data_IF_248747294973
#
_entry.id   IF_248747294973
#
_cell.length_a   1.000
_cell.length_b   1.000
_cell.length_c   1.000
_cell.angle_alpha   90.00
_cell.angle_beta   90.00
_cell.angle_gamma   90.00
#
_symmetry.space_group_name_H-M   'P 1'
#
loop_
_entity.id
_entity.type
_entity.pdbx_description
1 polymer ?
#
# COMPACT_ATOMS: atom_id res chain seq x y z
N UNK A 1 -16.50 -54.68 -26.38
CA UNK A 1 -16.08 -53.95 -24.98
C UNK A 1 -15.19 -52.86 -25.59
N UNK A 2 -15.43 -51.47 -25.28
CA UNK A 2 -15.52 -50.21 -26.17
C UNK A 2 -14.87 -49.78 -25.17
N UNK A 3 -13.40 -49.34 -25.13
CA UNK A 3 -12.56 -49.06 -24.17
C UNK A 3 -12.83 -47.71 -23.75
N UNK A 4 -13.18 -47.04 -22.64
CA UNK A 4 -13.80 -45.79 -22.28
C UNK A 4 -12.38 -44.87 -21.80
N UNK A 5 -11.82 -44.35 -22.81
CA UNK A 5 -10.49 -43.34 -23.09
C UNK A 5 -11.08 -41.97 -21.84
N UNK A 6 -10.32 -42.21 -20.93
CA UNK A 6 -10.73 -41.41 -19.69
C UNK A 6 -10.23 -39.97 -20.38
N UNK A 7 -10.61 -38.64 -20.31
CA UNK A 7 -10.04 -37.37 -20.90
C UNK A 7 -9.76 -36.79 -19.44
N UNK A 8 -8.78 -37.04 -18.96
CA UNK A 8 -8.17 -36.36 -17.86
C UNK A 8 -7.90 -34.65 -18.19
N UNK A 9 -8.69 -34.00 -18.00
CA UNK A 9 -8.61 -32.59 -18.21
C UNK A 9 -7.80 -31.91 -17.02
N UNK A 10 -6.72 -31.77 -17.52
CA UNK A 10 -5.92 -31.05 -16.15
C UNK A 10 -6.25 -29.55 -16.27
N UNK A 11 -6.99 -29.45 -15.46
CA UNK A 11 -6.97 -28.27 -15.30
C UNK A 11 -5.59 -27.09 -14.93
N UNK A 12 -4.95 -26.55 -15.72
CA UNK A 12 -3.76 -25.54 -15.78
C UNK A 12 -4.27 -24.77 -14.17
N UNK A 13 -4.26 -24.90 -12.98
CA UNK A 13 -4.13 -23.50 -12.27
C UNK A 13 -3.50 -22.47 -12.54
N UNK A 14 -3.62 -21.53 -13.21
CA UNK A 14 -2.42 -20.50 -13.32
C UNK A 14 -2.46 -19.50 -12.18
N UNK A 15 -1.14 -19.62 -11.34
CA UNK A 15 -1.32 -19.08 -10.44
C UNK A 15 -0.94 -17.50 -10.60
N UNK A 16 -2.32 -17.06 -10.68
CA UNK A 16 -2.22 -15.02 -10.89
C UNK A 16 -1.47 -14.64 -10.33
N UNK A 17 -0.41 -14.47 -10.19
CA UNK A 17 0.18 -13.75 -8.92
C UNK A 17 -0.03 -12.07 -9.19
N UNK A 18 -1.34 -12.09 -8.76
CA UNK A 18 -1.59 -10.06 -8.35
C UNK A 18 -0.51 -9.75 -8.40
N UNK A 19 0.04 -9.01 -9.33
CA UNK A 19 1.38 -8.26 -8.41
C UNK A 19 0.61 -7.04 -8.28
N UNK A 20 0.92 -7.08 -6.83
CA UNK A 20 0.27 -5.68 -5.98
C UNK A 20 0.60 -4.30 -6.68
N UNK A 21 -0.57 -3.77 -7.00
CA UNK A 21 -0.11 -2.10 -7.55
C UNK A 21 0.09 -1.52 -6.52
N UNK A 22 1.02 -0.48 -6.97
CA UNK A 22 1.47 0.56 -5.93
C UNK A 22 1.62 2.02 -6.13
N UNK A 23 1.35 2.99 -5.54
CA UNK A 23 1.86 4.10 -5.67
C UNK A 23 2.33 4.61 -4.21
N UNK A 24 3.28 5.67 -5.25
CA UNK A 24 4.14 6.33 -3.86
C UNK A 24 4.11 8.28 -3.85
N UNK A 25 4.02 8.41 -3.06
CA UNK A 25 3.76 9.41 -2.61
C UNK A 25 4.69 10.13 -1.71
N UNK A 26 4.86 11.84 -1.85
CA UNK A 26 6.31 12.28 -1.33
C UNK A 26 5.50 13.20 -0.98
N UNK A 27 5.99 14.03 0.16
CA UNK A 27 6.17 15.48 0.91
C UNK A 27 7.68 15.96 1.39
N UNK A 28 8.64 16.82 1.44
CA UNK A 28 9.25 17.50 1.70
C UNK A 28 10.71 16.71 1.02
N UNK A 29 11.48 16.86 2.28
CA UNK A 29 13.31 16.22 2.06
C UNK A 29 13.47 15.11 2.49
N UNK A 30 13.93 14.02 1.30
CA UNK A 30 14.40 12.74 1.91
C UNK A 30 16.01 12.25 2.03
N UNK A 31 16.39 13.24 2.17
CA UNK A 31 17.90 13.26 2.38
C UNK A 31 18.39 13.00 4.32
N UNK A 32 17.58 13.02 4.98
CA UNK A 32 17.48 12.76 6.46
C UNK A 32 17.88 11.51 6.91
N UNK A 33 17.26 11.37 8.19
CA UNK A 33 17.46 10.23 8.85
C UNK A 33 16.19 9.48 8.79
N UNK A 34 16.30 8.41 8.43
CA UNK A 34 15.26 8.21 7.82
C UNK A 34 14.25 6.65 8.73
N UNK A 35 12.97 7.02 9.28
CA UNK A 35 12.51 6.59 10.67
C UNK A 35 11.26 5.50 9.63
N UNK A 36 10.96 4.61 9.54
CA UNK A 36 10.23 3.12 8.61
C UNK A 36 9.28 3.06 10.15
N UNK A 37 7.54 3.97 9.90
CA UNK A 37 6.67 3.35 10.62
C UNK A 37 5.73 1.65 10.39
N UNK A 38 5.68 1.43 11.02
CA UNK A 38 4.46 0.24 11.61
C UNK A 38 3.33 0.21 9.87
N UNK A 39 3.30 -0.84 9.28
CA UNK A 39 2.67 -0.74 8.28
C UNK A 39 1.34 -0.57 8.35
N UNK A 40 0.28 0.27 7.95
CA UNK A 40 -1.33 0.95 8.28
C UNK A 40 -1.94 -0.29 6.66
N UNK A 41 -2.95 -0.70 7.64
CA UNK A 41 -3.56 -2.00 6.83
C UNK A 41 -4.96 -1.05 6.81
N UNK A 42 -5.46 -0.98 5.34
CA UNK A 42 -6.72 -0.53 5.06
C UNK A 42 -7.72 -1.42 4.42
N UNK A 43 -8.48 -1.51 4.89
CA UNK A 43 -9.72 -3.11 5.24
C UNK A 43 -10.31 -2.89 4.07
N UNK A 44 -11.06 -4.02 3.88
CA UNK A 44 -12.03 -4.15 2.83
C UNK A 44 -13.05 -2.99 2.77
N UNK A 45 -13.75 -3.19 1.67
CA UNK A 45 -15.30 -2.08 1.56
C UNK A 45 -15.23 -0.58 1.67
N UNK A 46 -14.23 0.14 2.04
CA UNK A 46 -13.72 1.47 2.08
C UNK A 46 -12.94 1.87 1.23
N UNK A 47 -13.92 3.10 0.64
CA UNK A 47 -13.19 3.77 -0.25
C UNK A 47 -11.57 4.82 0.07
N UNK A 48 -11.94 5.77 0.55
CA UNK A 48 -11.33 6.09 1.69
C UNK A 48 -10.48 6.66 2.97
N UNK A 49 -9.58 6.59 2.72
CA UNK A 49 -8.86 6.86 4.40
C UNK A 49 -8.30 7.54 4.64
N UNK A 50 -8.21 8.23 6.10
CA UNK A 50 -7.24 8.83 6.59
C UNK A 50 -5.97 8.05 7.20
N UNK A 51 -4.91 8.15 6.89
CA UNK A 51 -3.84 7.66 7.84
C UNK A 51 -3.42 8.73 8.49
N UNK A 52 -3.03 8.49 9.69
CA UNK A 52 -2.42 9.33 10.48
C UNK A 52 -0.80 9.06 10.75
N UNK A 53 -0.28 10.22 10.73
CA UNK A 53 1.20 10.06 10.89
C UNK A 53 1.66 10.73 12.01
N UNK A 54 2.14 9.51 13.07
CA UNK A 54 2.45 10.08 14.32
C UNK A 54 3.57 11.20 14.20
N UNK A 55 3.67 12.13 15.10
CA UNK A 55 4.98 12.65 15.21
C UNK A 55 6.05 11.60 15.78
N UNK A 56 7.23 11.76 15.40
CA UNK A 56 8.42 11.03 15.79
C UNK A 56 9.31 11.40 16.92
N UNK A 57 9.66 11.03 18.22
CA UNK A 57 10.07 11.83 19.51
C UNK A 57 11.61 12.33 18.71
N UNK A 58 12.28 10.96 17.72
CA UNK A 58 13.46 11.31 17.96
C UNK A 58 13.83 11.99 16.48
N UNK A 59 12.73 12.75 16.16
CA UNK A 59 12.47 14.39 14.94
C UNK A 59 12.74 15.31 16.25
N UNK A 60 13.74 15.55 16.83
CA UNK A 60 14.33 16.37 17.82
C UNK A 60 14.10 17.75 16.97
N UNK A 61 14.71 18.03 15.63
CA UNK A 61 14.87 19.29 15.04
C UNK A 61 13.85 19.10 14.03
N UNK A 62 12.62 18.42 13.96
CA UNK A 62 11.88 18.36 13.49
C UNK A 62 11.28 16.92 12.49
N UNK A 63 10.34 16.75 11.90
CA UNK A 63 10.25 16.38 10.57
C UNK A 63 10.99 17.25 9.30
N UNK A 64 11.10 16.70 8.11
CA UNK A 64 11.94 17.55 6.89
C UNK A 64 11.23 16.90 6.06
N UNK A 65 10.67 15.65 5.98
CA UNK A 65 10.02 14.64 4.87
C UNK A 65 9.20 13.39 4.96
N UNK A 66 8.39 13.09 4.55
CA UNK A 66 7.35 11.95 4.62
C UNK A 66 7.13 11.17 2.96
N UNK A 67 7.49 10.12 2.95
CA UNK A 67 6.57 9.51 1.91
C UNK A 67 6.04 8.22 2.12
N UNK A 68 4.77 7.70 1.31
CA UNK A 68 4.06 6.67 1.34
C UNK A 68 4.49 6.03 0.12
N UNK A 69 4.33 4.60 0.30
CA UNK A 69 4.02 3.63 -0.64
C UNK A 69 2.66 2.91 -0.45
N UNK A 70 1.59 3.03 -1.33
CA UNK A 70 0.45 2.53 -0.62
C UNK A 70 -0.01 1.70 -1.78
N UNK A 71 -0.33 0.34 -1.52
CA UNK A 71 -0.51 -0.87 -2.05
C UNK A 71 -1.73 -1.45 -2.56
N UNK A 72 -2.48 -1.69 -3.44
CA UNK A 72 -4.14 -2.83 -3.18
C UNK A 72 -3.25 -4.19 -4.17
N UNK A 73 -3.99 -4.90 -3.87
CA UNK A 73 -4.01 -6.19 -4.96
C UNK A 73 -4.44 -5.86 -6.43
N UNK A 74 -5.76 -4.97 -6.83
CA UNK A 74 -6.37 -5.20 -7.69
C UNK A 74 -5.96 -3.53 -8.60
N UNK A 75 -6.05 -2.59 -8.06
CA UNK A 75 -5.89 -1.50 -8.93
C UNK A 75 -5.00 -0.63 -8.05
N UNK A 76 -4.06 0.22 -8.19
CA UNK A 76 -3.11 1.45 -7.67
C UNK A 76 -3.94 2.29 -7.16
N UNK A 77 -3.60 2.58 -5.68
CA UNK A 77 -4.31 3.34 -5.37
C UNK A 77 -3.95 4.81 -5.40
N UNK A 78 -4.72 5.89 -5.30
CA UNK A 78 -4.16 7.05 -5.71
C UNK A 78 -3.94 7.92 -4.28
N UNK A 79 -2.93 8.58 -3.57
CA UNK A 79 -3.14 9.65 -2.34
C UNK A 79 -2.26 11.11 -2.09
N UNK A 80 -2.43 11.55 -1.47
CA UNK A 80 -1.86 12.29 -0.75
C UNK A 80 -1.36 13.13 0.32
N UNK A 81 -0.48 13.59 0.92
CA UNK A 81 0.23 13.99 1.62
C UNK A 81 0.34 15.85 2.35
N UNK A 82 -1.48 16.29 2.70
CA UNK A 82 -1.58 17.50 2.68
C UNK A 82 -0.65 18.23 3.88
N UNK A 83 -0.23 17.54 4.90
CA UNK A 83 0.66 17.99 5.99
C UNK A 83 1.20 16.94 6.51
N UNK A 84 2.95 16.53 7.62
CA UNK A 84 3.38 15.71 7.89
C UNK A 84 2.67 14.44 8.38
N UNK A 85 1.35 15.18 9.40
CA UNK A 85 0.54 14.07 10.03
C UNK A 85 -0.23 13.50 9.54
N UNK A 86 -0.86 13.71 8.24
CA UNK A 86 -1.87 13.31 7.72
C UNK A 86 -1.49 12.76 5.76
N UNK A 87 -1.64 11.35 5.73
CA UNK A 87 -1.74 11.03 4.60
C UNK A 87 -3.39 10.88 3.95
N UNK A 88 -3.45 10.96 3.13
CA UNK A 88 -4.95 10.47 2.68
C UNK A 88 -5.12 9.62 1.66
N UNK A 89 -6.05 8.85 1.76
CA UNK A 89 -5.55 7.76 0.59
C UNK A 89 -6.90 7.33 0.12
N UNK A 90 -7.42 7.06 -1.88
CA UNK A 90 -7.85 6.53 -2.22
C UNK A 90 -7.96 5.44 -2.88
N UNK A 91 -8.48 4.22 -2.51
CA UNK A 91 -8.36 3.52 -2.77
C UNK A 91 -9.11 3.00 -4.71
N UNK A 92 -8.73 2.72 -5.46
CA UNK A 92 -9.49 2.27 -6.67
C UNK A 92 -10.35 0.73 -7.20
N UNK A 93 -10.59 0.65 -7.93
CA UNK A 93 -11.35 -1.12 -8.67
C UNK A 93 -12.17 -1.06 -6.97
N UNK A 94 -12.07 -2.42 -6.96
CA UNK A 94 -13.21 -3.36 -6.26
C UNK A 94 -13.27 -3.16 -4.73
N UNK A 95 -11.98 -2.79 -4.05
CA UNK A 95 -12.19 -2.99 -2.56
C UNK A 95 -11.91 -4.02 -1.88
N UNK A 96 -12.16 -5.37 -2.12
CA UNK A 96 -12.94 -6.46 -1.88
C UNK A 96 -11.26 -6.81 -1.06
N UNK A 97 -9.96 -6.80 -1.70
CA UNK A 97 -8.20 -7.01 -0.70
C UNK A 97 -8.20 -5.63 0.73
N UNK A 98 -7.44 -6.35 1.25
CA UNK A 98 -6.42 -5.42 2.16
C UNK A 98 -5.23 -5.03 1.42
N UNK A 99 -5.77 -3.60 1.75
CA UNK A 99 -4.57 -2.45 1.43
C UNK A 99 -3.49 -2.36 2.30
N UNK A 100 -2.48 -1.89 1.73
CA UNK A 100 -1.30 -1.81 2.64
C UNK A 100 -0.92 -0.12 2.35
N UNK A 101 -0.07 0.67 3.59
CA UNK A 101 0.43 1.44 3.53
C UNK A 101 1.43 1.38 4.46
N UNK A 102 2.96 1.82 3.60
CA UNK A 102 4.16 1.68 3.94
C UNK A 102 4.56 3.63 4.27
N UNK A 103 4.32 3.74 5.51
CA UNK A 103 5.11 5.19 5.62
C UNK A 103 6.69 4.71 6.07
N UNK A 104 7.52 5.99 5.66
CA UNK A 104 8.69 6.27 6.33
C UNK A 104 8.68 8.06 6.13
N UNK A 105 9.40 8.09 7.53
CA UNK A 105 9.06 9.89 7.88
C UNK A 105 10.40 10.42 7.66
N UNK A 106 11.07 11.54 7.89
CA UNK A 106 12.43 11.78 7.65
C UNK A 106 12.88 12.67 8.76
N UNK A 107 14.22 13.01 9.50
CA UNK A 107 13.88 14.15 10.10
C UNK A 107 15.39 14.74 10.39
N UNK A 108 15.68 16.01 10.28
CA UNK A 108 16.70 16.61 10.62
C UNK A 108 17.94 15.66 11.54
#
# INVERSE_FOLDING_TARGET
>A
MISSVGIVLLICAVAVNAQSQCTFVQKGETNGVAYKLDPVYLQPGARDYKVNIPTLPQCVNGEIGVTANICDDDVAPSGTIPDFNTLLVYRLGNYQHIGVVSITVYCR
#
